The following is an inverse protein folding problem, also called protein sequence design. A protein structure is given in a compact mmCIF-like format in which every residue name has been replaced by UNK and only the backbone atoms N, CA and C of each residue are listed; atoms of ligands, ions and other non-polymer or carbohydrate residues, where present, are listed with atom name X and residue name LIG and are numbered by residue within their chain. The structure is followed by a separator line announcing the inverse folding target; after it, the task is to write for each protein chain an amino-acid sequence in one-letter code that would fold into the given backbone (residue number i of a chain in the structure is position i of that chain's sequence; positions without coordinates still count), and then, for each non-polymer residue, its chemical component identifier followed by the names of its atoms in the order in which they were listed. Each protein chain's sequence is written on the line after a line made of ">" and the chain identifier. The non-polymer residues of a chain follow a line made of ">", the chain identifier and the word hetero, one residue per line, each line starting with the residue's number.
data_IF_885202616680
#
_entry.id   IF_885202616680
#
_cell.length_a   1.000
_cell.length_b   1.000
_cell.length_c   1.000
_cell.angle_alpha   90.00
_cell.angle_beta   90.00
_cell.angle_gamma   90.00
#
_symmetry.space_group_name_H-M   'P 1'
#
loop_
_entity.id
_entity.type
_entity.pdbx_description
1 polymer ?
#
# COMPACT_ATOMS: atom_id res chain seq x y z
N UNK A 1 -14.72 8.29 39.12
CA UNK A 1 -13.10 9.14 37.97
C UNK A 1 -12.95 7.53 37.34
N UNK A 2 -13.20 7.97 36.09
CA UNK A 2 -12.57 6.95 34.84
C UNK A 2 -11.00 7.41 34.62
N UNK A 3 -10.00 6.48 35.02
CA UNK A 3 -8.73 7.08 34.92
C UNK A 3 -8.41 7.00 33.32
N UNK A 4 -8.13 7.87 32.89
CA UNK A 4 -7.27 8.35 31.26
C UNK A 4 -6.45 7.50 31.46
N UNK A 5 -6.14 5.87 30.40
CA UNK A 5 -5.39 5.48 29.97
C UNK A 5 -4.70 6.28 28.74
N UNK A 6 -3.97 7.44 29.09
CA UNK A 6 -3.48 8.34 28.14
C UNK A 6 -1.73 7.80 27.77
N UNK A 7 -1.74 6.22 27.32
CA UNK A 7 -0.76 5.37 26.49
C UNK A 7 -0.47 5.64 25.41
N UNK A 8 0.14 7.10 25.19
CA UNK A 8 0.38 7.70 24.36
C UNK A 8 1.95 8.15 24.44
N UNK A 9 3.39 7.15 24.49
CA UNK A 9 3.99 7.43 24.37
C UNK A 9 4.58 9.05 23.36
N UNK A 10 5.35 10.22 23.80
CA UNK A 10 5.44 10.52 22.35
C UNK A 10 6.60 10.87 21.98
N UNK A 11 7.49 10.09 22.33
CA UNK A 11 8.59 10.20 21.93
C UNK A 11 9.17 8.45 21.74
N UNK A 12 9.94 7.93 20.38
CA UNK A 12 10.26 6.70 20.88
C UNK A 12 11.30 6.22 21.48
N UNK A 13 12.31 6.76 22.74
CA UNK A 13 12.90 7.33 23.50
C UNK A 13 11.91 6.83 24.72
N UNK A 14 11.07 7.61 24.94
CA UNK A 14 9.54 7.48 26.01
C UNK A 14 9.57 5.88 25.84
N UNK A 15 9.01 5.07 25.14
CA UNK A 15 8.83 3.84 24.55
C UNK A 15 9.67 2.93 25.09
N UNK A 16 10.86 2.91 24.67
CA UNK A 16 12.06 2.06 25.00
C UNK A 16 12.90 2.25 26.31
N UNK A 17 12.16 3.07 27.05
CA UNK A 17 12.66 3.38 28.49
C UNK A 17 11.86 2.93 29.67
N UNK A 18 10.47 2.68 29.05
CA UNK A 18 9.28 2.30 29.52
C UNK A 18 9.47 0.73 29.42
N UNK A 19 9.84 0.12 28.33
CA UNK A 19 10.37 -1.06 28.06
C UNK A 19 11.42 -1.58 28.72
N UNK A 20 12.50 -1.30 29.06
CA UNK A 20 13.58 -1.65 30.30
C UNK A 20 12.93 -1.51 31.40
N UNK A 21 12.34 -0.42 31.84
CA UNK A 21 11.53 -0.57 33.77
C UNK A 21 10.69 -1.86 33.45
N UNK A 22 9.74 -2.21 32.97
CA UNK A 22 9.06 -3.43 32.99
C UNK A 22 9.69 -4.57 32.66
N UNK A 23 10.93 -4.86 31.91
CA UNK A 23 12.08 -6.21 31.93
C UNK A 23 12.49 -5.97 33.12
N UNK A 24 12.51 -5.22 34.00
CA UNK A 24 13.05 -5.15 34.95
C UNK A 24 12.35 -5.49 36.28
N UNK A 25 11.18 -4.99 36.32
CA UNK A 25 9.89 -5.56 37.08
C UNK A 25 9.65 -6.93 37.27
N UNK A 26 9.86 -7.37 36.02
CA UNK A 26 9.26 -8.95 35.93
C UNK A 26 10.40 -10.27 36.28
N UNK A 27 11.87 -9.15 36.02
CA UNK A 27 13.37 -10.24 36.59
C UNK A 27 13.12 -10.24 38.01
N UNK A 28 12.57 -9.03 38.68
CA UNK A 28 12.62 -8.97 40.51
C UNK A 28 11.52 -10.15 41.06
N UNK A 29 10.34 -10.53 40.45
CA UNK A 29 9.70 -11.13 40.56
C UNK A 29 9.89 -12.92 40.37
N UNK A 30 11.46 -13.18 40.40
CA UNK A 30 11.40 -14.83 40.03
C UNK A 30 11.99 -15.45 41.05
N UNK A 31 12.64 -14.91 42.15
CA UNK A 31 13.32 -15.83 42.91
C UNK A 31 12.35 -15.99 44.00
N UNK A 32 11.60 -16.17 44.31
CA UNK A 32 10.60 -17.00 45.40
C UNK A 32 10.39 -17.85 45.03
N UNK A 33 11.66 -19.52 45.50
CA UNK A 33 11.39 -21.03 45.49
C UNK A 33 10.88 -21.08 47.12
N UNK A 34 9.60 -20.35 47.48
CA UNK A 34 8.46 -20.86 48.65
C UNK A 34 8.14 -22.58 48.22
N UNK A 35 8.75 -23.19 48.61
CA UNK A 35 8.72 -25.16 48.68
C UNK A 35 7.41 -25.21 50.13
N UNK A 36 6.13 -25.42 49.00
CA UNK A 36 4.75 -25.64 49.53
C UNK A 36 4.68 -27.22 49.93
N UNK A 37 4.65 -27.49 51.27
CA UNK A 37 4.39 -29.27 51.42
C UNK A 37 2.88 -29.61 50.64
N UNK A 38 2.76 -30.42 50.19
CA UNK A 38 1.42 -30.86 49.88
C UNK A 38 1.34 -31.70 51.14
N UNK A 39 -0.03 -31.33 51.92
CA UNK A 39 -0.20 -32.80 53.00
C UNK A 39 -1.31 -32.72 52.04
N UNK A 40 -1.35 -33.92 51.50
CA UNK A 40 -2.34 -35.22 51.13
C UNK A 40 -3.44 -34.79 49.96
N UNK A 41 -2.93 -35.73 48.44
CA UNK A 41 -3.53 -35.90 47.57
C UNK A 41 -4.16 -36.81 47.43
N UNK A 42 -5.53 -36.10 47.34
CA UNK A 42 -6.75 -37.57 47.26
C UNK A 42 -6.60 -37.77 45.87
N UNK A 43 -6.42 -39.31 45.47
CA UNK A 43 -5.81 -40.24 44.05
C UNK A 43 -6.63 -39.44 43.00
N UNK A 44 -6.25 -39.38 41.95
CA UNK A 44 -5.99 -38.50 40.58
C UNK A 44 -7.04 -38.93 40.00
N UNK A 45 -7.98 -38.41 40.03
CA UNK A 45 -9.61 -38.74 39.04
C UNK A 45 -8.80 -38.33 37.67
N UNK A 46 -9.36 -39.40 36.83
CA UNK A 46 -8.68 -39.41 35.57
C UNK A 46 -9.21 -38.72 34.70
N UNK A 47 -9.17 -37.07 34.94
CA UNK A 47 -9.79 -36.01 34.20
C UNK A 47 -9.30 -36.29 32.33
N UNK A 48 -9.76 -36.45 31.77
CA UNK A 48 -9.35 -36.23 30.20
C UNK A 48 -9.17 -34.81 29.98
N UNK A 49 -8.16 -34.21 29.97
CA UNK A 49 -7.53 -32.78 30.01
C UNK A 49 -7.62 -32.38 28.67
N UNK A 50 -8.86 -31.98 27.69
CA UNK A 50 -8.83 -31.84 26.26
C UNK A 50 -7.64 -30.95 26.23
N UNK A 51 -6.58 -31.20 25.32
CA UNK A 51 -5.13 -30.33 25.15
C UNK A 51 -5.85 -28.94 24.26
N UNK A 52 -5.84 -28.00 24.81
CA UNK A 52 -5.90 -27.24 23.84
C UNK A 52 -5.48 -26.89 22.53
N UNK A 53 -6.10 -26.56 22.05
CA UNK A 53 -5.31 -26.78 20.30
C UNK A 53 -3.80 -25.48 20.36
N UNK A 54 -2.93 -26.32 19.78
CA UNK A 54 -2.01 -25.01 20.04
C UNK A 54 -2.64 -24.23 19.00
N UNK A 55 -2.45 -22.79 19.34
CA UNK A 55 -2.14 -21.51 18.65
C UNK A 55 -0.97 -21.60 18.11
N UNK A 56 -1.02 -22.18 16.70
CA UNK A 56 -0.05 -22.09 15.59
C UNK A 56 0.11 -20.13 16.24
N UNK A 57 1.59 -20.18 16.46
CA UNK A 57 1.31 -18.38 16.57
C UNK A 57 1.37 -17.80 15.48
N UNK A 58 0.43 -17.38 14.31
CA UNK A 58 0.12 -16.53 13.17
C UNK A 58 0.97 -15.30 13.45
N UNK A 59 2.47 -15.45 12.63
CA UNK A 59 3.41 -14.35 12.44
C UNK A 59 2.84 -13.27 12.36
N UNK A 60 2.75 -12.22 12.86
CA UNK A 60 2.22 -11.23 12.59
C UNK A 60 2.78 -10.37 11.44
N UNK A 61 1.38 -10.04 10.55
CA UNK A 61 1.60 -9.50 9.12
C UNK A 61 1.49 -8.04 9.45
N UNK A 62 2.20 -7.03 8.59
CA UNK A 62 2.58 -5.54 8.59
C UNK A 62 2.10 -4.90 7.43
N UNK A 63 1.53 -4.45 7.35
CA UNK A 63 1.10 -3.38 5.92
C UNK A 63 1.41 -2.19 6.58
N UNK A 64 2.28 -1.56 5.00
CA UNK A 64 2.54 -0.55 4.70
C UNK A 64 1.23 0.36 4.47
N UNK A 65 1.47 1.42 4.62
CA UNK A 65 0.58 2.78 3.95
C UNK A 65 1.08 3.00 2.40
N UNK A 66 -0.74 2.79 1.90
CA UNK A 66 -0.81 3.32 0.44
C UNK A 66 -0.41 4.52 0.00
N UNK A 67 -0.03 4.77 -0.63
CA UNK A 67 0.21 6.79 -0.85
C UNK A 67 -1.11 7.22 -1.37
N UNK A 68 -1.82 8.44 -0.79
CA UNK A 68 -2.66 8.74 -0.61
C UNK A 68 -3.42 9.20 -2.10
N UNK A 69 -2.35 9.49 -3.21
CA UNK A 69 -2.82 9.84 -4.50
C UNK A 69 -3.33 7.86 -5.24
N UNK A 70 -2.56 7.20 -4.70
CA UNK A 70 -3.18 5.48 -4.73
C UNK A 70 -4.40 5.56 -4.52
N UNK A 71 -4.91 5.66 -3.44
CA UNK A 71 -6.56 5.22 -3.18
C UNK A 71 -7.63 5.79 -4.27
N UNK A 72 -7.47 6.83 -5.16
CA UNK A 72 -8.47 7.08 -6.39
C UNK A 72 -8.18 5.97 -7.28
N UNK A 73 -7.07 5.25 -7.28
CA UNK A 73 -6.73 3.88 -7.85
C UNK A 73 -7.63 3.24 -7.47
N UNK A 74 -7.61 2.36 -6.67
CA UNK A 74 -8.36 1.56 -6.02
C UNK A 74 -9.64 1.70 -5.77
N UNK A 75 -10.32 2.81 -5.54
CA UNK A 75 -11.52 3.59 -5.56
C UNK A 75 -12.48 3.28 -7.16
N UNK A 76 -11.63 3.49 -8.43
CA UNK A 76 -11.55 3.48 -9.93
C UNK A 76 -11.56 2.04 -10.45
N UNK A 77 -10.66 1.05 -9.56
CA UNK A 77 -11.04 -0.21 -9.70
C UNK A 77 -11.87 -0.42 -9.06
N UNK A 78 -12.21 -0.63 -8.09
CA UNK A 78 -13.49 -1.23 -7.21
C UNK A 78 -15.03 -0.90 -8.33
N UNK A 79 -14.68 0.46 -8.77
CA UNK A 79 -15.94 0.80 -9.39
C UNK A 79 -16.17 -0.32 -10.75
N UNK A 80 -15.65 -0.70 -11.24
CA UNK A 80 -15.23 -1.84 -12.14
C UNK A 80 -15.07 -3.37 -12.04
N UNK A 81 -15.33 -3.61 -10.29
CA UNK A 81 -15.72 -5.09 -9.57
C UNK A 81 -13.77 -5.30 -9.70
N UNK A 82 -12.83 -4.44 -9.52
CA UNK A 82 -11.57 -5.18 -9.32
C UNK A 82 -10.91 -4.63 -8.07
N UNK A 83 -10.35 -5.61 -7.72
CA UNK A 83 -9.54 -5.26 -6.05
C UNK A 83 -8.44 -6.02 -6.27
N UNK A 84 -7.27 -5.32 -5.50
CA UNK A 84 -5.96 -5.48 -5.72
C UNK A 84 -5.91 -6.26 -4.36
N UNK A 85 -5.41 -7.48 -4.20
CA UNK A 85 -4.33 -7.62 -2.99
C UNK A 85 -3.54 -7.51 -2.36
N UNK A 86 -2.84 -7.34 -1.22
CA UNK A 86 -1.67 -6.63 -1.19
C UNK A 86 -0.85 -7.58 -1.89
N UNK A 87 0.49 -7.16 -1.82
CA UNK A 87 1.82 -7.99 -2.34
C UNK A 87 2.25 -8.26 -1.38
N UNK A 88 3.15 -9.67 -0.73
CA UNK A 88 4.29 -9.25 0.12
C UNK A 88 5.71 -9.17 -0.21
N UNK A 89 6.32 -8.11 0.11
CA UNK A 89 7.20 -7.44 -0.18
C UNK A 89 8.79 -8.09 0.69
N UNK A 90 8.37 -8.66 1.55
CA UNK A 90 9.01 -9.33 2.45
C UNK A 90 8.67 -10.01 3.08
N UNK A 91 9.40 -11.57 3.88
CA UNK A 91 8.40 -12.22 4.85
C UNK A 91 7.28 -11.54 6.06
N UNK A 92 6.31 -11.48 5.60
CA UNK A 92 5.34 -10.94 7.08
C UNK A 92 4.92 -9.51 6.28
N UNK A 93 5.82 -8.48 5.50
CA UNK A 93 5.44 -7.21 5.17
C UNK A 93 4.70 -6.89 3.53
N UNK A 94 3.85 -6.25 3.75
CA UNK A 94 2.69 -6.16 2.66
C UNK A 94 2.56 -4.97 2.23
N UNK A 95 2.57 -4.50 0.69
CA UNK A 95 2.05 -3.31 0.22
C UNK A 95 1.40 -3.64 -0.70
N UNK A 96 0.54 -2.23 -1.07
CA UNK A 96 -0.74 -1.43 -2.09
C UNK A 96 0.27 -1.45 -3.18
N UNK A 97 1.01 -2.53 -3.72
CA UNK A 97 2.30 -1.50 -4.96
C UNK A 97 1.17 -1.79 -5.98
N UNK A 98 0.30 -2.15 -6.52
CA UNK A 98 -0.58 -2.61 -7.61
C UNK A 98 -0.82 -1.12 -7.83
N UNK A 99 -1.72 -0.66 -7.04
CA UNK A 99 -2.28 0.88 -7.28
C UNK A 99 -1.15 1.82 -7.25
N UNK A 100 0.17 1.81 -6.44
CA UNK A 100 1.00 2.74 -6.57
C UNK A 100 1.82 2.73 -8.31
N UNK A 101 1.67 1.61 -8.86
CA UNK A 101 2.31 0.97 -10.20
C UNK A 101 1.38 1.75 -11.08
N UNK A 102 -0.01 1.60 -10.54
CA UNK A 102 -1.00 1.77 -12.10
C UNK A 102 -0.88 3.57 -11.86
N UNK A 103 -0.79 4.27 -10.78
CA UNK A 103 -0.96 5.18 -10.73
C UNK A 103 0.79 6.30 -11.36
N UNK A 104 1.93 5.77 -10.74
CA UNK A 104 2.98 6.19 -11.26
C UNK A 104 3.35 5.76 -12.98
N UNK A 105 2.73 4.57 -13.56
CA UNK A 105 2.37 4.57 -15.66
C UNK A 105 1.41 5.56 -15.88
N UNK A 106 0.31 5.90 -14.73
CA UNK A 106 -0.78 6.99 -15.56
C UNK A 106 0.22 8.40 -15.49
N UNK A 107 0.74 8.61 -14.37
CA UNK A 107 1.69 9.57 -14.26
C UNK A 107 2.59 10.08 -15.81
N UNK A 108 3.34 8.41 -15.86
CA UNK A 108 4.39 8.74 -17.38
C UNK A 108 3.34 8.82 -18.12
N UNK A 109 2.47 8.38 -18.43
CA UNK A 109 1.15 8.18 -19.45
C UNK A 109 1.12 9.90 -19.86
N UNK A 110 0.66 10.37 -18.84
CA UNK A 110 0.60 11.89 -18.98
C UNK A 110 1.78 12.55 -19.59
N UNK A 111 2.73 12.70 -19.01
CA UNK A 111 3.81 13.06 -19.02
C UNK A 111 4.50 13.05 -20.64
N UNK A 112 4.62 11.76 -21.18
CA UNK A 112 4.62 11.80 -22.57
C UNK A 112 4.20 12.19 -23.54
N UNK A 113 2.58 12.30 -23.24
CA UNK A 113 2.16 13.23 -24.13
C UNK A 113 2.16 14.72 -23.28
N UNK A 114 1.92 15.15 -22.43
CA UNK A 114 2.59 16.81 -22.49
C UNK A 114 3.70 17.44 -23.28
N UNK A 115 4.68 16.11 -23.64
CA UNK A 115 6.09 16.19 -23.82
C UNK A 115 6.17 16.47 -25.13
N UNK A 116 5.62 15.50 -25.99
CA UNK A 116 5.26 15.67 -27.38
C UNK A 116 3.97 17.06 -27.81
N UNK A 117 2.96 16.68 -26.88
CA UNK A 117 2.35 18.13 -27.34
C UNK A 117 3.11 19.32 -26.92
N UNK A 118 3.75 19.31 -26.24
CA UNK A 118 4.82 21.00 -26.44
C UNK A 118 5.77 21.06 -27.37
N UNK A 119 6.40 19.95 -27.43
CA UNK A 119 6.88 20.00 -29.32
C UNK A 119 6.29 20.34 -30.19
N UNK A 120 5.38 19.48 -30.61
CA UNK A 120 4.05 20.28 -31.61
C UNK A 120 3.74 21.54 -31.56
N UNK A 121 3.75 22.09 -29.79
CA UNK A 121 3.23 23.41 -29.97
C UNK A 121 4.80 24.54 -30.50
N UNK A 122 6.04 23.42 -29.87
CA UNK A 122 7.46 25.08 -30.51
C UNK A 122 7.02 24.42 -31.85
N UNK A 123 6.62 23.77 -32.92
CA UNK A 123 7.22 23.64 -33.96
C UNK A 123 5.69 24.37 -34.63
N UNK A 124 4.42 24.98 -34.35
CA UNK A 124 3.67 25.49 -34.80
C UNK A 124 3.77 27.25 -34.21
N UNK A 125 4.60 27.39 -33.00
CA UNK A 125 5.18 28.83 -32.95
C UNK A 125 5.93 29.39 -33.91
N UNK A 126 5.73 30.55 -34.23
CA UNK A 126 6.63 31.83 -34.87
C UNK A 126 8.56 31.59 -34.38
N UNK A 127 9.09 31.04 -35.20
CA UNK A 127 10.70 31.08 -35.19
C UNK A 127 11.18 31.59 -33.55
N UNK A 128 11.34 30.43 -33.10
CA UNK A 128 11.76 30.25 -32.03
C UNK A 128 11.35 30.32 -30.28
N UNK A 129 10.10 30.83 -30.18
CA UNK A 129 9.15 31.27 -29.26
C UNK A 129 8.72 30.13 -28.61
N UNK A 130 8.81 30.47 -27.40
CA UNK A 130 8.40 29.30 -26.30
C UNK A 130 6.70 29.51 -26.49
N UNK A 131 6.32 28.41 -26.68
CA UNK A 131 4.76 28.45 -26.83
C UNK A 131 4.15 28.68 -25.21
N UNK A 132 3.07 29.90 -24.89
CA UNK A 132 2.81 30.17 -24.11
C UNK A 132 1.42 28.97 -23.42
N UNK A 133 0.86 28.34 -24.15
CA UNK A 133 0.25 27.79 -23.78
C UNK A 133 0.36 26.09 -24.50
N UNK A 134 -0.36 24.68 -24.19
CA UNK A 134 -0.56 23.73 -24.51
C UNK A 134 -2.09 23.79 -24.98
N UNK A 135 -2.38 23.70 -26.30
CA UNK A 135 -3.63 23.54 -27.33
C UNK A 135 -4.51 22.11 -27.08
N UNK A 136 -5.60 22.49 -26.73
CA UNK A 136 -6.78 20.76 -27.33
C UNK A 136 -6.13 20.64 -28.90
N UNK A 137 -5.63 21.08 -29.50
CA UNK A 137 -4.57 20.75 -30.78
C UNK A 137 -3.48 19.98 -30.94
N UNK A 138 -2.50 20.33 -29.89
CA UNK A 138 -1.79 20.05 -29.69
C UNK A 138 -1.56 18.51 -28.88
N UNK A 139 -2.14 18.77 -27.69
CA UNK A 139 -2.61 17.60 -27.16
C UNK A 139 -3.30 16.08 -28.40
N UNK A 140 -4.12 16.20 -29.48
CA UNK A 140 -4.78 15.68 -30.00
C UNK A 140 -3.59 14.75 -31.04
N UNK A 141 -3.23 16.14 -31.46
CA UNK A 141 -1.70 15.53 -32.56
C UNK A 141 -0.63 14.72 -31.74
N UNK A 142 -0.32 15.12 -30.39
CA UNK A 142 0.39 14.17 -29.85
C UNK A 142 0.10 12.97 -29.27
N UNK A 143 -1.36 12.91 -29.19
CA UNK A 143 -1.97 11.11 -29.13
C UNK A 143 -2.03 10.69 -30.36
N UNK A 144 -2.28 11.11 -31.52
CA UNK A 144 -1.94 10.93 -33.20
C UNK A 144 -0.53 10.23 -33.48
N UNK A 145 0.59 11.17 -32.89
CA UNK A 145 1.59 11.19 -32.59
C UNK A 145 2.48 9.59 -32.42
N UNK A 146 2.47 9.66 -30.74
CA UNK A 146 2.71 8.19 -29.86
C UNK A 146 2.14 6.88 -30.74
N UNK A 147 3.46 6.32 -31.06
CA UNK A 147 2.57 4.65 -31.60
C UNK A 147 1.92 3.88 -30.87
N UNK A 148 2.43 4.38 -29.67
CA UNK A 148 1.70 3.10 -28.20
C UNK A 148 0.31 3.49 -27.99
N UNK A 149 0.05 4.89 -28.21
CA UNK A 149 -1.02 5.73 -27.72
C UNK A 149 -2.43 5.13 -28.85
N UNK A 150 -1.53 4.32 -30.15
CA UNK A 150 -2.54 3.76 -31.22
C UNK A 150 -3.83 3.51 -30.42
N UNK A 151 -4.38 3.12 -29.19
CA UNK A 151 -5.28 2.50 -28.67
C UNK A 151 -6.13 3.16 -28.57
N UNK A 152 -6.13 4.44 -28.44
CA UNK A 152 -6.86 5.80 -28.47
C UNK A 152 -7.32 6.02 -29.30
N UNK A 153 -6.95 5.95 -30.68
CA UNK A 153 -7.00 6.67 -32.13
C UNK A 153 -7.74 5.23 -33.04
N UNK A 154 -8.61 6.08 -33.79
CA UNK A 154 -8.84 5.08 -34.78
C UNK A 154 -8.16 4.67 -36.26
N UNK A 155 -6.40 5.06 -35.46
CA UNK A 155 -6.08 4.47 -36.80
C UNK A 155 -5.94 3.03 -37.23
N UNK A 156 -5.97 1.85 -36.51
CA UNK A 156 -5.83 0.66 -37.04
C UNK A 156 -7.77 -0.27 -36.67
N UNK A 157 -8.69 0.69 -36.81
CA UNK A 157 -10.21 0.20 -36.53
C UNK A 157 -10.75 -0.28 -37.27
N UNK A 158 -9.80 -0.23 -39.02
CA UNK A 158 -10.29 -1.07 -39.99
C UNK A 158 -11.17 -0.49 -40.75
N UNK A 159 -11.06 0.83 -41.39
CA UNK A 159 -11.77 1.51 -41.76
C UNK A 159 -12.04 0.60 -43.18
N UNK A 160 -13.71 0.05 -42.95
CA UNK A 160 -13.94 -0.52 -44.56
C UNK A 160 -14.48 0.84 -45.14
N UNK A 161 -13.54 0.85 -46.27
CA UNK A 161 -13.79 2.30 -47.38
C UNK A 161 -15.17 1.41 -47.76
N UNK A 162 -16.06 1.75 -47.66
CA UNK A 162 -17.45 1.51 -48.40
C UNK A 162 -17.56 3.32 -49.38
N UNK A 163 -16.84 2.86 -50.40
CA UNK A 163 -16.83 3.93 -51.48
C UNK A 163 -15.49 3.51 -52.52
N UNK A 164 -15.27 3.17 -53.33
CA UNK A 164 -16.19 3.10 -54.36
C UNK A 164 -15.59 4.54 -55.53
#
# INVERSE_FOLDING_TARGET
>A
MEKECSSSYTTGEELCRKLIELEQLLKQDSDNDEEVDILNITEPLKINIKKEQEETQEEAKFYLAPESASEFVRETAQQVGISFPPVELHKNIYAFIIEDMILKATEQLVSDILREALAIGYQAAPRNRIPREITMMNIHQAICNIPFLDFLTNKHMGILNDEQ
#
